data_IF_852110965840
#
_entry.id   IF_852110965840
#
_cell.length_a   1.000
_cell.length_b   1.000
_cell.length_c   1.000
_cell.angle_alpha   90.00
_cell.angle_beta   90.00
_cell.angle_gamma   90.00
#
_symmetry.space_group_name_H-M   'P 1'
#
loop_
_entity.id
_entity.type
_entity.pdbx_description
1 polymer ?
#
# COMPACT_ATOMS: atom_id res chain seq x y z
N UNK A 1 15.16 6.52 -46.18
CA UNK A 1 14.94 6.79 -44.94
C UNK A 1 14.41 5.60 -43.90
N UNK A 2 14.48 5.44 -42.93
CA UNK A 2 14.08 3.74 -42.41
C UNK A 2 12.65 4.65 -41.66
N UNK A 3 11.71 3.61 -42.26
CA UNK A 3 10.76 3.47 -41.38
C UNK A 3 10.58 3.17 -40.34
N UNK A 4 10.83 3.74 -39.16
CA UNK A 4 10.91 2.94 -37.61
C UNK A 4 9.26 2.77 -37.76
N UNK A 5 8.68 1.42 -37.41
CA UNK A 5 7.45 0.72 -37.07
C UNK A 5 8.23 1.20 -35.14
N UNK A 6 7.13 1.79 -34.89
CA UNK A 6 6.68 1.45 -33.25
C UNK A 6 6.08 0.15 -32.74
N UNK A 7 7.32 -0.44 -32.49
CA UNK A 7 7.44 -1.53 -31.53
C UNK A 7 6.18 -1.64 -30.25
N UNK A 8 5.29 -2.68 -30.22
CA UNK A 8 4.56 -2.46 -29.16
C UNK A 8 4.97 -3.13 -27.50
N UNK A 9 5.20 -2.84 -26.52
CA UNK A 9 5.31 -3.47 -25.68
C UNK A 9 5.24 -2.22 -24.28
N UNK A 10 4.82 -2.15 -23.13
CA UNK A 10 3.98 -3.08 -22.55
C UNK A 10 2.74 -2.81 -22.13
N UNK A 11 1.67 -3.56 -21.62
CA UNK A 11 0.25 -3.05 -20.86
C UNK A 11 1.05 -3.88 -19.26
N UNK A 12 1.11 -2.96 -18.57
CA UNK A 12 1.19 -3.61 -16.89
C UNK A 12 1.05 -2.16 -15.90
N UNK A 13 0.25 -1.68 -15.91
CA UNK A 13 0.53 -0.36 -14.85
C UNK A 13 -1.15 0.37 -14.94
N UNK A 14 -1.99 -0.50 -13.98
CA UNK A 14 -3.25 0.20 -13.15
C UNK A 14 -4.15 0.99 -14.08
N UNK A 15 -4.66 0.52 -15.24
CA UNK A 15 -6.35 1.66 -15.56
C UNK A 15 -6.78 2.08 -14.74
N UNK A 16 -6.15 3.40 -14.25
CA UNK A 16 -7.35 3.89 -13.21
C UNK A 16 -8.30 4.87 -13.86
N UNK A 17 -8.99 3.82 -14.77
CA UNK A 17 -10.26 4.07 -15.20
C UNK A 17 -11.01 3.68 -14.13
N UNK A 18 -11.73 5.08 -13.48
CA UNK A 18 -12.30 4.86 -12.27
C UNK A 18 -13.75 5.02 -13.08
N UNK A 19 -13.79 3.89 -13.76
CA UNK A 19 -15.12 3.24 -14.35
C UNK A 19 -16.61 3.79 -14.09
N UNK A 20 -16.93 4.89 -14.30
CA UNK A 20 -18.39 5.79 -14.55
C UNK A 20 -18.39 6.45 -15.12
N UNK A 21 -18.76 6.16 -16.98
CA UNK A 21 -18.65 6.90 -18.15
C UNK A 21 -20.32 7.35 -18.01
N UNK A 22 -20.42 8.37 -16.84
CA UNK A 22 -21.55 9.04 -16.73
C UNK A 22 -21.27 10.79 -17.14
N UNK A 23 -21.88 10.85 -18.51
CA UNK A 23 -21.73 12.29 -18.93
C UNK A 23 -22.75 13.19 -18.19
N UNK A 24 -22.29 13.94 -17.48
CA UNK A 24 -23.52 14.30 -16.27
C UNK A 24 -24.34 15.28 -17.23
N UNK A 25 -25.89 15.01 -17.47
CA UNK A 25 -26.89 16.04 -18.17
C UNK A 25 -27.46 16.88 -17.20
N UNK A 26 -26.59 16.99 -16.00
CA UNK A 26 -27.03 18.28 -15.82
C UNK A 26 -26.05 18.68 -13.97
N UNK A 27 -26.31 19.40 -13.81
CA UNK A 27 -25.67 20.17 -12.60
C UNK A 27 -25.77 19.26 -11.27
N UNK A 28 -26.97 18.63 -10.98
CA UNK A 28 -27.28 17.30 -9.84
C UNK A 28 -26.76 16.23 -10.22
N UNK A 29 -26.47 15.72 -11.30
CA UNK A 29 -25.74 14.68 -11.68
C UNK A 29 -24.16 14.69 -11.72
N UNK A 30 -23.56 15.98 -11.91
CA UNK A 30 -22.54 16.56 -11.59
C UNK A 30 -21.94 15.91 -10.10
N UNK A 31 -22.67 16.44 -9.09
CA UNK A 31 -22.58 16.49 -7.86
C UNK A 31 -22.46 15.25 -7.30
N UNK A 32 -23.73 14.58 -7.74
CA UNK A 32 -23.84 13.33 -7.22
C UNK A 32 -22.26 12.33 -7.87
N UNK A 33 -22.06 12.83 -9.07
CA UNK A 33 -20.92 12.00 -9.89
C UNK A 33 -19.69 12.18 -8.61
N UNK A 34 -19.23 13.40 -8.52
CA UNK A 34 -18.42 13.77 -7.43
C UNK A 34 -18.28 13.16 -6.56
N UNK A 35 -19.16 13.51 -5.79
CA UNK A 35 -19.32 12.94 -4.59
C UNK A 35 -19.21 11.32 -4.45
N UNK A 36 -19.76 10.72 -5.04
CA UNK A 36 -19.53 9.18 -5.64
C UNK A 36 -17.83 8.98 -5.44
N UNK A 37 -17.58 9.91 -6.67
CA UNK A 37 -15.84 9.94 -7.16
C UNK A 37 -15.14 9.90 -5.43
N UNK A 38 -15.24 11.20 -4.56
CA UNK A 38 -14.75 11.48 -3.60
C UNK A 38 -14.76 10.46 -2.55
N UNK A 39 -15.81 9.48 -2.44
CA UNK A 39 -16.23 8.91 -1.33
C UNK A 39 -15.78 7.60 -2.08
N UNK A 40 -15.83 6.87 -3.36
CA UNK A 40 -14.62 5.81 -3.63
C UNK A 40 -13.44 6.19 -3.68
N UNK A 41 -12.61 7.36 -3.75
CA UNK A 41 -11.34 7.58 -3.27
C UNK A 41 -11.17 7.75 -2.09
N UNK A 42 -12.07 8.29 -1.05
CA UNK A 42 -11.98 7.59 0.30
C UNK A 42 -11.88 7.00 0.89
N UNK A 43 -12.75 5.52 0.65
CA UNK A 43 -12.69 4.31 0.96
C UNK A 43 -11.46 3.55 0.27
N UNK A 44 -10.93 3.93 -0.73
CA UNK A 44 -9.58 2.91 -1.22
C UNK A 44 -8.42 3.66 -0.02
N UNK A 45 -8.17 4.98 -0.18
CA UNK A 45 -7.05 5.34 0.91
C UNK A 45 -7.34 4.74 2.48
N UNK A 46 -8.54 4.81 2.96
CA UNK A 46 -8.72 4.34 4.31
C UNK A 46 -8.39 2.70 4.58
N UNK A 47 -8.71 1.87 2.70
CA UNK A 47 -8.30 0.27 3.07
C UNK A 47 -6.73 0.87 2.69
N UNK A 48 -6.27 1.78 1.86
CA UNK A 48 -4.62 1.19 1.69
C UNK A 48 -3.79 1.68 3.21
N UNK A 49 -4.31 2.80 3.86
CA UNK A 49 -4.31 2.81 5.10
C UNK A 49 -4.30 1.87 5.97
N UNK A 50 -5.20 1.01 6.27
CA UNK A 50 -5.72 -0.19 6.90
C UNK A 50 -4.78 -1.31 6.92
N UNK A 51 -4.12 -1.61 5.19
CA UNK A 51 -3.11 -2.39 5.06
C UNK A 51 -1.89 -2.04 5.26
N UNK A 52 -1.31 -0.71 5.45
CA UNK A 52 -0.10 -0.26 5.92
C UNK A 52 0.05 -0.42 7.45
N UNK A 53 -1.21 -0.07 8.47
CA UNK A 53 -1.13 -0.53 9.82
C UNK A 53 -1.42 -1.75 10.14
N UNK A 54 -1.47 -2.75 9.51
CA UNK A 54 -1.26 -4.09 9.39
C UNK A 54 0.22 -4.31 9.31
N UNK A 55 0.67 -4.41 8.24
CA UNK A 55 2.04 -4.49 7.85
C UNK A 55 3.21 -3.86 9.08
N UNK A 56 2.86 -2.92 9.91
CA UNK A 56 3.50 -1.78 10.81
C UNK A 56 3.50 -3.10 11.64
N UNK A 57 2.46 -3.45 12.54
CA UNK A 57 1.78 -4.11 13.71
C UNK A 57 2.58 -5.73 13.17
N UNK A 58 2.10 -6.32 12.08
CA UNK A 58 3.18 -8.00 11.79
C UNK A 58 4.63 -7.59 11.73
N UNK A 59 5.25 -6.32 11.55
CA UNK A 59 6.71 -5.90 11.62
C UNK A 59 7.38 -5.67 13.13
N UNK A 60 6.04 -5.18 13.71
CA UNK A 60 6.65 -4.95 15.42
C UNK A 60 6.31 -6.42 16.18
N UNK A 61 5.43 -7.03 15.90
CA UNK A 61 5.83 -8.63 16.84
C UNK A 61 6.98 -9.23 16.55
N UNK A 62 7.51 -9.25 14.79
CA UNK A 62 8.56 -9.70 14.23
C UNK A 62 9.69 -9.03 15.35
N UNK A 63 9.66 -7.94 15.33
CA UNK A 63 10.93 -7.33 16.43
C UNK A 63 11.02 -7.48 18.10
N UNK A 64 10.07 -7.70 17.94
CA UNK A 64 9.61 -8.32 19.34
C UNK A 64 9.64 -9.32 19.33
N UNK A 65 9.79 -10.64 18.77
CA UNK A 65 10.42 -11.92 18.59
C UNK A 65 12.10 -11.74 18.09
N UNK A 66 12.43 -11.05 17.31
CA UNK A 66 13.87 -10.99 17.33
C UNK A 66 14.75 -10.83 18.15
N UNK A 67 14.18 -9.45 19.41
CA UNK A 67 14.84 -8.84 20.23
C UNK A 67 14.46 -9.98 21.45
N UNK A 68 13.53 -10.85 22.03
CA UNK A 68 13.45 -12.06 22.72
C UNK A 68 14.56 -13.10 22.45
N UNK A 69 15.27 -13.62 20.83
CA UNK A 69 16.10 -14.35 20.44
C UNK A 69 17.10 -13.91 20.61
N UNK A 70 17.38 -12.78 20.50
CA UNK A 70 18.78 -11.88 20.90
C UNK A 70 19.03 -12.11 22.65
N UNK A 71 18.07 -11.92 22.94
CA UNK A 71 18.44 -11.75 24.86
C UNK A 71 18.52 -13.27 24.62
N UNK A 72 17.53 -14.53 24.33
CA UNK A 72 18.02 -15.16 24.26
C UNK A 72 19.58 -16.13 24.10
N UNK A 73 19.84 -15.19 23.18
CA UNK A 73 21.12 -15.71 22.31
C UNK A 73 22.30 -15.83 23.26
N UNK A 74 22.06 -14.01 24.16
CA UNK A 74 22.94 -13.30 24.87
C UNK A 74 23.17 -14.26 26.16
N UNK A 75 22.23 -14.41 26.99
CA UNK A 75 22.06 -15.61 28.32
C UNK A 75 22.68 -16.47 27.76
N UNK A 76 22.73 -17.30 26.65
CA UNK A 76 23.32 -18.51 25.99
C UNK A 76 24.93 -18.78 25.93
N UNK A 77 25.45 -17.72 25.48
CA UNK A 77 26.58 -17.19 24.98
C UNK A 77 27.08 -16.53 26.38
N UNK A 78 26.73 -16.56 27.54
CA UNK A 78 27.21 -15.95 28.83
C UNK A 78 27.45 -14.78 28.51
N UNK A 79 27.36 -14.07 27.64
CA UNK A 79 27.60 -12.39 27.78
C UNK A 79 26.50 -11.72 28.31
N UNK A 80 25.43 -12.16 29.14
CA UNK A 80 24.92 -11.52 30.48
C UNK A 80 26.22 -11.76 31.54
N UNK A 81 27.29 -11.21 31.59
CA UNK A 81 28.00 -11.77 32.95
C UNK A 81 29.54 -10.96 33.13
N UNK A 82 30.14 -10.29 31.55
CA UNK A 82 31.45 -10.12 32.05
C UNK A 82 31.56 -8.52 32.20
N UNK A 83 31.21 -7.89 33.30
CA UNK A 83 31.73 -6.91 33.30
C UNK A 83 31.21 -6.41 34.67
N UNK A 84 32.43 -6.75 35.38
CA UNK A 84 32.99 -6.47 37.05
C UNK A 84 33.81 -6.43 37.08
#
# INVERSE_FOLDING_TARGET
MAEVKPEHKPEDGENYSMGNNVDPKNVQELTQYVQTLLQSMQDKFQTMSDQIINRIDEMGNRIDDLEKNIADLMTQAGVDGTEK
#
